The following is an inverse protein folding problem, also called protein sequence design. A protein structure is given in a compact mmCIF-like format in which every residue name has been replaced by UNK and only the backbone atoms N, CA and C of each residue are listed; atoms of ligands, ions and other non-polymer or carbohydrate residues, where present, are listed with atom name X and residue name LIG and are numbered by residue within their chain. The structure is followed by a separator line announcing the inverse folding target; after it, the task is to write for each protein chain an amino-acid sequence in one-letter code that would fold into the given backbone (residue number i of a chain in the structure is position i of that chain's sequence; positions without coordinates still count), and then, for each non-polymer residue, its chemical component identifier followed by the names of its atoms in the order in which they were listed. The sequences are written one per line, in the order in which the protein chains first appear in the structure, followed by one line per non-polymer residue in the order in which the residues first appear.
data_IF_309986679470
#
_entry.id   IF_309986679470
#
_cell.length_a   1.000
_cell.length_b   1.000
_cell.length_c   1.000
_cell.angle_alpha   90.00
_cell.angle_beta   90.00
_cell.angle_gamma   90.00
#
_symmetry.space_group_name_H-M   'P 1'
#
loop_
_entity.id
_entity.type
_entity.pdbx_description
1 polymer ?
#
# COMPACT_ATOMS: atom_id res chain seq x y z
N UNK A 1 2.36 4.19 -18.52
CA UNK A 1 3.00 4.70 -18.93
C UNK A 1 3.39 6.61 -18.40
N UNK A 2 3.99 6.53 -17.40
CA UNK A 2 4.25 8.09 -16.70
C UNK A 2 4.89 9.23 -17.10
N UNK A 3 3.43 9.96 -17.33
CA UNK A 3 4.02 11.32 -18.19
C UNK A 3 4.70 12.21 -16.58
N UNK A 4 5.81 13.06 -17.22
CA UNK A 4 6.78 13.82 -16.63
C UNK A 4 6.15 14.91 -15.58
N UNK A 5 6.25 15.52 -14.74
CA UNK A 5 5.83 16.39 -13.47
C UNK A 5 5.70 17.70 -14.56
N UNK A 6 5.00 18.52 -14.52
CA UNK A 6 5.33 19.93 -14.96
C UNK A 6 5.55 20.59 -13.62
N UNK A 7 7.22 20.78 -14.37
CA UNK A 7 8.22 21.88 -13.18
C UNK A 7 7.53 23.50 -13.38
N UNK A 8 7.41 24.13 -12.26
CA UNK A 8 7.20 25.65 -12.73
C UNK A 8 8.73 26.12 -12.96
N UNK A 9 8.52 27.31 -14.41
CA UNK A 9 9.60 27.20 -14.85
C UNK A 9 9.78 28.94 -13.75
N UNK A 10 9.02 29.46 -13.40
CA UNK A 10 9.41 30.89 -12.69
C UNK A 10 10.43 30.87 -11.22
N UNK A 11 11.45 31.67 -11.61
CA UNK A 11 12.51 31.94 -10.69
C UNK A 11 11.64 32.29 -9.06
N UNK A 12 11.96 31.50 -8.26
CA UNK A 12 11.89 32.03 -6.56
C UNK A 12 10.24 31.87 -6.63
N UNK A 13 9.28 30.75 -6.98
CA UNK A 13 7.98 30.39 -6.61
C UNK A 13 8.12 29.79 -5.27
N UNK A 14 7.77 30.07 -3.69
CA UNK A 14 7.21 29.94 -3.24
C UNK A 14 5.91 28.93 -2.52
N UNK A 15 4.85 29.18 -3.61
CA UNK A 15 4.10 29.20 -3.48
C UNK A 15 3.59 27.41 -3.44
N UNK A 16 4.55 27.06 -3.51
CA UNK A 16 4.14 25.70 -2.72
C UNK A 16 3.58 24.30 -3.96
N UNK A 17 3.20 24.89 -5.55
CA UNK A 17 2.59 23.94 -5.60
C UNK A 17 3.33 22.96 -6.58
N UNK A 18 4.53 22.83 -6.60
CA UNK A 18 5.73 22.05 -7.25
C UNK A 18 5.34 20.81 -6.23
N UNK A 19 5.41 21.21 -4.75
CA UNK A 19 5.72 20.10 -3.42
C UNK A 19 4.24 19.49 -3.44
N UNK A 20 3.28 20.05 -4.13
CA UNK A 20 1.80 19.56 -3.91
C UNK A 20 1.68 18.52 -5.19
N UNK A 21 2.66 19.01 -6.52
CA UNK A 21 2.01 18.25 -7.65
C UNK A 21 3.02 16.74 -7.34
N UNK A 22 3.97 17.09 -6.96
CA UNK A 22 4.64 15.65 -6.65
C UNK A 22 3.89 14.85 -5.62
N UNK A 23 3.32 14.97 -4.55
CA UNK A 23 2.42 14.55 -3.49
C UNK A 23 1.30 14.03 -4.43
N UNK A 24 0.80 14.67 -5.26
CA UNK A 24 -0.38 13.74 -6.00
C UNK A 24 -0.09 12.74 -7.35
N UNK A 25 1.33 12.61 -7.18
CA UNK A 25 1.75 11.83 -8.10
C UNK A 25 2.25 10.85 -7.43
N UNK A 26 3.08 10.60 -6.61
CA UNK A 26 3.27 9.65 -5.03
C UNK A 26 1.99 9.13 -5.08
N UNK A 27 1.42 9.76 -4.17
CA UNK A 27 -0.04 8.94 -3.76
C UNK A 27 -0.91 8.08 -5.18
N UNK A 28 -0.65 8.45 -6.61
CA UNK A 28 -1.08 8.01 -8.38
C UNK A 28 0.11 6.90 -7.39
N UNK A 29 1.25 6.97 -7.59
CA UNK A 29 2.13 5.65 -8.13
C UNK A 29 1.76 4.51 -6.96
N UNK A 30 1.85 5.27 -5.90
CA UNK A 30 1.09 3.74 -4.75
C UNK A 30 -0.28 3.71 -4.41
N UNK A 31 -1.41 4.35 -5.41
CA UNK A 31 -2.34 3.25 -5.84
C UNK A 31 -2.28 2.57 -7.43
N UNK A 32 -1.56 2.92 -8.16
CA UNK A 32 -1.07 2.02 -9.49
C UNK A 32 -0.37 0.77 -8.66
N UNK A 33 0.54 0.68 -7.95
CA UNK A 33 1.37 0.03 -7.20
C UNK A 33 -0.06 -1.13 -6.50
N UNK A 34 -0.73 -0.48 -5.51
CA UNK A 34 -1.77 -1.71 -5.12
C UNK A 34 -2.77 -2.13 -5.81
N UNK A 35 -3.26 -1.73 -7.25
CA UNK A 35 -3.93 -1.59 -8.00
C UNK A 35 -3.25 -3.26 -8.62
N UNK A 36 -2.02 -3.48 -8.64
CA UNK A 36 -1.53 -4.66 -9.73
C UNK A 36 -1.02 -5.78 -8.54
N UNK A 37 -1.35 -5.43 -7.07
CA UNK A 37 -1.07 -6.61 -5.92
C UNK A 37 -1.40 -7.89 -6.29
N UNK A 38 -1.37 -8.80 -6.15
CA UNK A 38 -1.82 -9.70 -6.44
C UNK A 38 -3.04 -10.66 -5.32
N UNK A 39 -3.79 -11.07 -5.51
CA UNK A 39 -5.33 -11.46 -4.48
C UNK A 39 -5.08 -11.81 -3.07
N UNK A 40 -3.70 -12.15 -2.82
CA UNK A 40 -2.57 -13.26 -1.64
C UNK A 40 -2.68 -11.60 -0.52
N UNK A 41 -2.69 -10.44 -1.07
CA UNK A 41 -2.61 -9.23 -0.49
C UNK A 41 -3.49 -8.40 -0.48
N UNK A 42 -5.16 -8.70 -0.81
CA UNK A 42 -6.10 -8.18 -0.66
C UNK A 42 -6.62 -7.61 0.69
N UNK A 43 -6.22 -8.25 1.53
CA UNK A 43 -6.44 -7.79 2.51
C UNK A 43 -5.98 -6.64 3.59
N UNK A 44 -4.26 -7.00 3.54
CA UNK A 44 -3.67 -5.89 3.63
C UNK A 44 -3.36 -4.69 2.09
N UNK A 45 -4.43 -4.61 1.30
CA UNK A 45 -4.55 -3.85 0.14
C UNK A 45 -5.58 -3.26 0.61
N UNK A 46 -6.51 -3.47 1.51
CA UNK A 46 -7.75 -2.88 1.55
C UNK A 46 -7.63 -2.23 3.06
N UNK A 47 -6.86 -2.74 3.81
CA UNK A 47 -6.45 -1.97 5.27
C UNK A 47 -5.46 -0.65 4.48
N UNK A 48 -4.71 -0.38 3.79
CA UNK A 48 -4.02 0.28 3.39
C UNK A 48 -4.58 1.52 2.79
N UNK A 49 -5.39 0.93 1.84
CA UNK A 49 -6.75 1.90 0.84
C UNK A 49 -7.53 2.98 2.23
N UNK A 50 -7.43 2.56 3.65
CA UNK A 50 -8.11 2.58 4.49
C UNK A 50 -7.50 3.75 5.28
N UNK A 51 -6.26 3.92 5.50
CA UNK A 51 -5.16 4.39 6.29
C UNK A 51 -5.11 6.33 5.70
N UNK A 52 -5.17 6.83 7.11
CA UNK A 52 -5.28 8.27 6.76
C UNK A 52 -4.17 8.75 7.54
N UNK A 53 -3.12 9.33 7.39
CA UNK A 53 -3.28 9.31 6.09
C UNK A 53 -3.10 8.46 4.60
N UNK A 54 -2.87 8.79 3.48
CA UNK A 54 -2.52 7.61 2.90
C UNK A 54 -0.81 7.44 2.77
N UNK A 55 -0.47 6.08 3.03
CA UNK A 55 0.73 6.00 2.83
C UNK A 55 1.87 6.33 1.51
N UNK A 56 2.69 6.79 1.65
CA UNK A 56 3.51 6.81 0.36
C UNK A 56 4.12 5.23 0.21
N UNK A 57 4.46 5.23 -0.88
CA UNK A 57 5.19 4.19 -1.67
C UNK A 57 5.99 3.04 -0.66
N UNK A 58 6.71 3.79 -0.43
CA UNK A 58 8.24 2.99 0.64
C UNK A 58 7.62 2.28 2.04
N UNK A 59 6.76 3.02 2.74
CA UNK A 59 5.83 2.31 3.83
C UNK A 59 4.82 1.04 3.66
N UNK A 60 4.17 1.33 1.96
CA UNK A 60 3.21 0.61 1.56
C UNK A 60 4.70 -0.96 1.40
N UNK A 61 5.48 -0.91 1.07
CA UNK A 61 6.57 -2.07 1.07
C UNK A 61 7.12 -2.89 2.07
N UNK A 62 7.43 -1.74 3.17
CA UNK A 62 7.85 -2.12 4.56
C UNK A 62 5.96 -2.76 4.92
N UNK A 63 5.06 -2.66 4.90
CA UNK A 63 3.88 -3.00 5.26
C UNK A 63 3.67 -3.84 4.66
N UNK A 64 3.70 -4.82 3.42
CA UNK A 64 3.89 -5.93 2.71
C UNK A 64 4.66 -6.69 3.05
N UNK A 65 5.30 -6.55 3.47
CA UNK A 65 6.88 -7.14 4.13
C UNK A 65 5.90 -8.11 5.39
N UNK A 66 6.07 -6.91 6.27
CA UNK A 66 5.21 -6.84 7.98
C UNK A 66 4.17 -8.48 7.12
N UNK A 67 3.61 -8.43 6.84
CA UNK A 67 1.93 -9.06 6.34
C UNK A 67 2.35 -10.50 5.59
N UNK A 68 3.42 -10.31 5.26
CA UNK A 68 4.02 -11.65 4.84
C UNK A 68 4.60 -12.47 5.34
N UNK A 69 5.54 -11.90 6.20
CA UNK A 69 6.45 -12.38 7.71
C UNK A 69 5.06 -12.98 8.80
N UNK A 70 4.01 -12.12 9.11
CA UNK A 70 2.91 -12.39 9.72
C UNK A 70 1.86 -13.66 8.90
N UNK A 71 2.13 -13.88 8.03
CA UNK A 71 1.23 -14.85 7.47
C UNK A 71 2.05 -16.02 7.61
N UNK A 72 3.28 -15.97 7.29
CA UNK A 72 4.18 -17.77 7.55
C UNK A 72 4.19 -17.85 9.12
N UNK A 73 3.90 -16.82 9.66
CA UNK A 73 4.09 -17.39 11.16
C UNK A 73 2.88 -17.96 12.01
N UNK A 74 1.65 -17.30 11.27
CA UNK A 74 0.60 -17.73 11.20
C UNK A 74 -0.23 -19.44 10.33
N UNK A 75 0.58 -19.34 9.73
CA UNK A 75 0.35 -20.58 8.97
C UNK A 75 1.12 -21.93 9.39
N UNK A 76 1.79 -21.85 10.84
CA UNK A 76 1.83 -22.52 11.45
C UNK A 76 0.73 -23.41 11.92
N UNK A 77 -0.71 -22.17 12.22
CA UNK A 77 -1.70 -23.14 13.11
C UNK A 77 -2.77 -23.40 11.80
N UNK A 78 -2.04 -24.70 11.75
CA UNK A 78 -3.05 -25.44 10.43
C UNK A 78 -4.18 -26.35 11.86
N UNK A 79 -5.36 -25.52 12.13
CA UNK A 79 -6.69 -25.08 12.44
C UNK A 79 -7.21 -26.84 12.23
N UNK A 80 -6.33 -27.85 12.70
CA UNK A 80 -6.51 -29.43 12.60
C UNK A 80 -7.22 -29.44 13.90
N UNK A 81 -8.27 -30.58 13.67
CA UNK A 81 -9.20 -30.97 14.91
C UNK A 81 -10.41 -30.07 15.83
N UNK A 82 -11.48 -30.73 15.60
CA UNK A 82 -12.10 -31.99 15.54
C UNK A 82 -13.46 -32.31 15.11
N UNK A 83 -13.94 -32.88 13.88
CA UNK A 83 -15.13 -33.69 13.66
C UNK A 83 -15.02 -34.61 15.32
N UNK A 84 -15.75 -34.02 16.48
CA UNK A 84 -16.47 -35.67 17.03
C UNK A 84 -17.81 -35.44 17.06
N UNK A 85 -18.84 -35.81 16.29
CA UNK A 85 -20.03 -36.95 16.30
C UNK A 85 -20.39 -37.08 18.08
N UNK A 86 -21.88 -36.96 18.40
CA UNK A 86 -22.76 -37.46 19.19
C UNK A 86 -22.42 -37.57 20.62
N UNK A 87 -22.80 -37.09 21.64
CA UNK A 87 -24.27 -37.47 21.98
C UNK A 87 -26.04 -37.00 22.17
#
# INVERSE_FOLDING_TARGET
MVLPSPRCTCEGCDCGIGKKLNEIREKERTYEFLLILDDEFSVIRTQILAMKPFPPIGSVYDLLAEDEQQRALSGGVKRTGTESSTF
#
